data_IF_494592704695
#
_entry.id   IF_494592704695
#
_cell.length_a   1.000
_cell.length_b   1.000
_cell.length_c   1.000
_cell.angle_alpha   90.00
_cell.angle_beta   90.00
_cell.angle_gamma   90.00
#
_symmetry.space_group_name_H-M   'P 1'
#
loop_
_entity.id
_entity.type
_entity.pdbx_description
1 polymer ?
#
# COMPACT_ATOMS: atom_id res chain seq x y z
N UNK A 1 16.21 -11.75 8.91
CA UNK A 1 15.94 -10.33 8.25
C UNK A 1 14.29 -10.28 7.88
N UNK A 2 14.18 -9.36 8.53
CA UNK A 2 12.68 -8.92 8.26
C UNK A 2 12.66 -8.57 6.72
N UNK A 3 12.01 -9.14 5.91
CA UNK A 3 11.65 -8.78 4.23
C UNK A 3 10.67 -7.32 4.34
N UNK A 4 11.45 -5.85 3.97
CA UNK A 4 10.65 -4.94 3.45
C UNK A 4 10.07 -5.09 2.71
N UNK A 5 8.63 -4.44 2.27
CA UNK A 5 8.09 -3.97 1.16
C UNK A 5 8.16 -2.68 1.03
N UNK A 6 7.39 -2.26 -0.10
CA UNK A 6 7.08 -0.64 -0.32
C UNK A 6 5.90 -0.74 -0.83
N UNK A 7 4.86 0.59 -0.96
CA UNK A 7 3.93 0.66 -1.70
C UNK A 7 4.29 0.64 -3.19
N UNK A 8 5.46 0.76 -4.04
CA UNK A 8 5.68 0.75 -5.17
C UNK A 8 5.78 -0.92 -5.58
N UNK A 9 6.57 -1.60 -4.46
CA UNK A 9 6.66 -2.48 -5.47
C UNK A 9 5.88 -3.50 -4.93
N UNK A 10 4.85 -3.23 -4.51
CA UNK A 10 3.31 -3.81 -4.24
C UNK A 10 2.49 -3.55 -5.30
N UNK A 11 2.81 -2.31 -6.15
CA UNK A 11 1.61 -2.04 -6.79
C UNK A 11 1.95 -2.57 -8.33
N UNK A 12 3.39 -2.82 -8.20
CA UNK A 12 3.99 -3.16 -9.34
C UNK A 12 3.79 -4.79 -9.82
N UNK A 13 3.69 -5.32 -8.24
CA UNK A 13 3.26 -6.58 -8.46
C UNK A 13 2.84 -7.13 -9.02
N UNK A 14 1.38 -6.59 -9.01
CA UNK A 14 -0.43 -6.59 -9.40
C UNK A 14 -0.68 -5.79 -10.52
N UNK A 15 0.20 -5.12 -10.69
CA UNK A 15 0.31 -4.27 -12.60
C UNK A 15 -0.46 -2.74 -11.98
N UNK A 16 -0.41 -2.52 -10.98
CA UNK A 16 -1.29 -0.75 -10.89
C UNK A 16 -0.14 0.09 -10.83
N UNK A 17 -0.18 1.14 -11.16
CA UNK A 17 0.56 2.35 -10.96
C UNK A 17 1.06 2.83 -9.49
N UNK A 18 2.35 2.63 -9.12
CA UNK A 18 2.83 3.05 -7.52
C UNK A 18 2.22 4.74 -7.32
N UNK A 19 2.14 5.84 -8.27
CA UNK A 19 1.36 6.90 -7.87
C UNK A 19 0.02 6.85 -7.39
N UNK A 20 -0.95 6.05 -7.99
CA UNK A 20 -2.24 5.45 -7.82
C UNK A 20 -2.96 5.05 -6.54
N UNK A 21 -1.43 4.14 -5.92
CA UNK A 21 -1.92 3.14 -5.17
C UNK A 21 -1.11 3.94 -3.68
N UNK A 22 -0.11 4.73 -3.55
CA UNK A 22 0.25 5.92 -3.24
C UNK A 22 -1.13 6.85 -2.42
N UNK A 23 -1.82 7.63 -3.47
CA UNK A 23 -2.90 8.27 -3.82
C UNK A 23 -3.62 7.68 -2.71
N UNK A 24 -4.15 6.17 -2.95
CA UNK A 24 -4.89 5.76 -2.00
C UNK A 24 -5.12 5.34 -0.87
N UNK A 25 -3.38 5.09 -0.81
CA UNK A 25 -3.00 5.17 0.63
C UNK A 25 -3.16 6.26 1.74
N UNK A 26 -2.77 7.58 1.13
CA UNK A 26 -2.70 8.59 1.44
C UNK A 26 -4.55 9.14 2.03
N UNK A 27 -5.33 8.80 1.11
CA UNK A 27 -6.89 8.95 1.17
C UNK A 27 -7.10 7.75 1.84
N UNK A 28 -6.74 6.54 2.78
CA UNK A 28 -7.11 6.05 3.58
C UNK A 28 -6.59 6.14 5.07
N UNK A 29 -5.70 7.61 5.20
CA UNK A 29 -5.74 8.15 6.52
C UNK A 29 -5.57 6.73 7.79
N UNK A 30 -3.90 5.99 6.85
CA UNK A 30 -3.89 5.37 8.11
C UNK A 30 -3.44 5.78 9.33
N UNK A 31 -3.60 4.99 10.68
CA UNK A 31 -3.21 6.05 11.71
C UNK A 31 -1.75 5.90 12.26
N UNK A 32 -0.97 4.66 11.98
CA UNK A 32 0.27 4.65 11.96
C UNK A 32 1.58 5.49 10.97
N UNK A 33 0.94 5.59 9.80
CA UNK A 33 1.63 6.18 8.78
C UNK A 33 1.48 7.36 9.25
N UNK A 34 3.30 8.34 8.50
CA UNK A 34 3.28 9.40 9.52
C UNK A 34 3.82 10.21 8.03
N UNK A 35 3.27 11.51 7.71
CA UNK A 35 3.55 12.31 6.76
C UNK A 35 4.39 12.16 5.65
N UNK A 36 4.39 11.98 4.97
CA UNK A 36 6.15 11.90 3.89
C UNK A 36 6.89 10.67 4.44
N UNK A 37 6.56 9.63 4.79
CA UNK A 37 7.01 7.91 4.62
C UNK A 37 7.07 7.75 3.89
N UNK A 38 7.59 6.86 3.36
CA UNK A 38 8.12 5.98 2.10
C UNK A 38 6.64 4.79 2.06
N UNK A 39 6.34 4.49 2.54
CA UNK A 39 5.64 3.57 2.87
C UNK A 39 6.01 2.03 3.06
N UNK A 40 7.17 2.16 3.53
CA UNK A 40 7.71 1.11 3.75
C UNK A 40 7.30 0.19 4.88
N UNK A 41 7.14 -1.19 5.03
CA UNK A 41 6.48 -1.42 6.02
C UNK A 41 7.20 -3.10 6.13
N UNK A 42 6.88 -3.77 7.05
CA UNK A 42 7.50 -5.19 6.68
C UNK A 42 6.74 -6.05 6.77
N UNK A 43 6.95 -7.01 6.05
CA UNK A 43 6.65 -7.93 5.25
C UNK A 43 5.62 -8.87 5.93
N UNK A 44 4.27 -9.06 5.78
CA UNK A 44 3.66 -10.06 7.32
C UNK A 44 3.34 -9.26 8.25
N UNK A 45 3.69 -8.04 8.52
CA UNK A 45 3.15 -7.12 9.61
C UNK A 45 1.69 -6.69 9.86
N UNK A 46 1.19 -5.82 10.90
CA UNK A 46 0.03 -5.77 10.56
C UNK A 46 -0.40 -4.51 9.37
N UNK A 47 1.25 -3.45 9.54
CA UNK A 47 1.13 -2.86 8.50
C UNK A 47 1.41 -3.18 7.29
N UNK A 48 1.85 -4.25 6.84
CA UNK A 48 1.46 -4.75 5.74
C UNK A 48 -0.21 -5.28 4.88
N UNK A 49 -0.60 -5.86 6.41
CA UNK A 49 -1.79 -6.04 5.75
C UNK A 49 -3.02 -4.62 5.77
N UNK A 50 -2.81 -3.65 6.36
CA UNK A 50 -3.10 -2.77 6.33
C UNK A 50 -2.97 -2.09 4.36
N UNK A 51 -1.96 -2.27 4.48
CA UNK A 51 -1.66 -1.66 2.60
C UNK A 51 -2.45 -2.47 1.70
N UNK A 52 -2.31 -3.99 1.74
CA UNK A 52 -2.91 -5.16 1.01
C UNK A 52 -4.51 -4.72 1.08
N UNK A 53 -5.04 -4.44 2.14
CA UNK A 53 -6.17 -4.10 2.38
C UNK A 53 -6.59 -2.97 1.17
N UNK A 54 -5.91 -2.12 1.07
CA UNK A 54 -6.27 -0.85 0.20
C UNK A 54 -6.33 -1.06 -1.37
N UNK A 55 -4.46 -1.51 -1.21
CA UNK A 55 -4.68 -2.10 -2.80
C UNK A 55 -6.16 -3.11 -3.34
N UNK A 56 -6.29 -3.93 -2.24
CA UNK A 56 -7.58 -4.70 -2.58
C UNK A 56 -8.58 -4.16 -3.60
N UNK A 57 -9.05 -3.15 -2.32
CA UNK A 57 -10.08 -2.20 -2.19
C UNK A 57 -9.81 -1.19 -3.77
N UNK A 58 -8.71 -0.80 -3.81
CA UNK A 58 -8.27 -0.27 -5.27
C UNK A 58 -8.84 -0.51 -6.22
N UNK A 59 -7.87 -1.96 -6.40
CA UNK A 59 -8.29 -3.03 -7.72
C UNK A 59 -9.86 -3.47 -7.37
N UNK A 60 -10.93 -3.44 -6.67
CA UNK A 60 -12.36 -3.42 -7.12
C UNK A 60 -12.62 -2.09 -7.71
N UNK A 61 -12.17 -1.37 -7.01
CA UNK A 61 -12.67 0.29 -7.41
C UNK A 61 -12.66 0.39 -9.19
N UNK A 62 -11.12 -0.04 -9.36
CA UNK A 62 -10.56 -0.20 -10.66
C UNK A 62 -11.80 -1.36 -11.94
N UNK A 63 -12.36 -2.02 -11.33
CA UNK A 63 -13.52 -3.20 -12.29
C UNK A 63 -14.68 -2.60 -11.81
N UNK A 64 -14.74 -1.68 -11.56
CA UNK A 64 -16.42 -1.62 -11.33
C UNK A 64 -16.52 -0.19 -12.34
#
# INVERSE_FOLDING_TARGET
>A
MPKLTNAADMARSVGIDPKAFRQALRDAKLPWHKRNDDWTVEIDGDEHSSMRTVLVTLLKRKKA
#
